data_IF_114567296201
#
_entry.id   IF_114567296201
#
_cell.length_a   1.000
_cell.length_b   1.000
_cell.length_c   1.000
_cell.angle_alpha   90.00
_cell.angle_beta   90.00
_cell.angle_gamma   90.00
#
_symmetry.space_group_name_H-M   'P 1'
#
loop_
_entity.id
_entity.type
_entity.pdbx_description
1 polymer ?
#
# COMPACT_ATOMS: atom_id res chain seq x y z
N UNK A 1 -32.99 21.35 -29.00
CA UNK A 1 -32.79 21.53 -27.45
C UNK A 1 -31.67 22.68 -27.74
N UNK A 2 -31.66 23.72 -27.10
CA UNK A 2 -30.35 24.32 -26.95
C UNK A 2 -29.17 24.30 -25.89
N UNK A 3 -27.99 24.06 -26.62
CA UNK A 3 -26.96 24.05 -25.98
C UNK A 3 -26.37 25.24 -24.82
N UNK A 4 -26.30 24.83 -23.52
CA UNK A 4 -26.17 25.60 -22.76
C UNK A 4 -24.63 26.36 -23.02
N UNK A 5 -24.54 27.92 -22.49
CA UNK A 5 -23.53 28.37 -23.06
C UNK A 5 -22.78 28.44 -21.83
N UNK A 6 -22.91 27.71 -21.08
CA UNK A 6 -22.45 27.46 -19.65
C UNK A 6 -22.09 26.02 -19.25
N UNK A 7 -20.99 25.97 -18.28
CA UNK A 7 -20.44 24.05 -17.81
C UNK A 7 -21.71 24.40 -16.80
N UNK A 8 -22.75 23.30 -17.11
CA UNK A 8 -23.22 22.38 -16.19
C UNK A 8 -23.18 21.90 -14.88
N UNK A 9 -23.35 21.91 -14.02
CA UNK A 9 -22.34 20.37 -12.82
C UNK A 9 -23.53 19.38 -13.05
N UNK A 10 -22.92 18.16 -13.24
CA UNK A 10 -23.64 17.23 -13.07
C UNK A 10 -23.18 16.23 -12.26
N UNK A 11 -23.98 15.86 -11.13
CA UNK A 11 -23.76 14.99 -9.83
C UNK A 11 -24.75 13.81 -10.04
N UNK A 12 -24.72 12.63 -10.71
CA UNK A 12 -25.96 11.63 -10.35
C UNK A 12 -26.19 11.03 -8.97
N UNK A 13 -27.63 10.44 -8.82
CA UNK A 13 -27.24 9.63 -7.61
C UNK A 13 -26.36 8.30 -7.33
N UNK A 14 -25.75 8.39 -6.19
CA UNK A 14 -24.68 7.39 -6.64
C UNK A 14 -25.30 5.67 -6.39
N UNK A 15 -24.79 4.68 -6.79
CA UNK A 15 -25.65 4.20 -6.77
C UNK A 15 -25.30 3.04 -4.94
N UNK A 16 -26.04 2.22 -4.36
CA UNK A 16 -25.36 2.03 -3.15
C UNK A 16 -24.56 0.59 -3.41
N UNK A 17 -23.79 0.64 -3.52
CA UNK A 17 -22.69 -0.29 -3.67
C UNK A 17 -21.38 0.08 -3.16
N UNK A 18 -20.63 -0.43 -2.36
CA UNK A 18 -19.19 -0.21 -2.18
C UNK A 18 -18.31 -0.92 -2.69
N UNK A 19 -17.21 -0.84 -2.78
CA UNK A 19 -16.09 -0.72 -3.78
C UNK A 19 -15.79 -2.54 -3.29
N UNK A 20 -15.36 -3.53 -3.73
CA UNK A 20 -14.88 -4.41 -4.05
C UNK A 20 -13.20 -4.40 -3.85
N UNK A 21 -13.00 -5.30 -2.74
CA UNK A 21 -11.36 -4.85 -2.24
C UNK A 21 -10.85 -4.97 -0.89
N UNK A 22 -9.80 -4.27 -0.83
CA UNK A 22 -9.37 -4.86 0.92
C UNK A 22 -9.33 -3.29 1.21
N UNK A 23 -10.01 -3.01 2.08
CA UNK A 23 -9.80 -1.30 3.11
C UNK A 23 -9.13 -2.12 4.69
N UNK A 24 -8.39 -0.95 4.63
CA UNK A 24 -7.48 -0.19 5.66
C UNK A 24 -8.18 0.09 7.59
N UNK A 25 -8.47 -0.94 8.21
CA UNK A 25 -9.19 0.12 9.38
C UNK A 25 -8.54 0.63 10.53
N UNK A 26 -7.21 0.64 10.59
CA UNK A 26 -6.42 0.70 11.38
C UNK A 26 -5.09 0.35 11.59
N UNK A 27 -4.72 0.57 12.35
CA UNK A 27 -3.36 -0.21 13.25
C UNK A 27 -3.61 -1.33 14.06
N UNK A 28 -2.74 -2.44 14.19
CA UNK A 28 -3.30 -3.56 15.37
C UNK A 28 -3.42 -3.40 16.22
N UNK A 29 -2.48 -2.59 16.96
CA UNK A 29 -2.77 -2.10 18.72
C UNK A 29 -4.36 -1.46 18.83
N UNK A 30 -4.46 -0.83 18.04
CA UNK A 30 -6.15 -0.21 18.52
C UNK A 30 -7.07 -1.12 18.64
N UNK A 31 -6.89 -2.59 17.90
CA UNK A 31 -8.13 -3.53 18.03
C UNK A 31 -7.44 -4.78 19.04
N UNK A 32 -6.28 -4.57 19.97
CA UNK A 32 -5.41 -5.42 20.94
C UNK A 32 -5.73 -5.05 22.14
N UNK A 33 -6.59 -4.26 22.99
CA UNK A 33 -6.94 -4.07 23.57
C UNK A 33 -8.06 -4.90 24.91
N UNK A 34 -8.65 -5.95 24.56
CA UNK A 34 -9.10 -6.76 25.27
C UNK A 34 -10.73 -6.71 24.84
N UNK A 35 -10.75 -5.32 24.46
CA UNK A 35 -12.54 -4.98 24.25
C UNK A 35 -12.93 -5.38 22.79
N UNK A 36 -14.22 -5.12 22.43
CA UNK A 36 -14.97 -5.37 21.18
C UNK A 36 -14.70 -3.98 20.66
N UNK A 37 -14.25 -3.44 19.58
CA UNK A 37 -14.60 -2.07 18.76
C UNK A 37 -15.05 -1.96 17.93
N UNK A 38 -16.03 -0.33 17.85
CA UNK A 38 -17.24 -0.17 16.86
C UNK A 38 -16.33 0.33 15.88
N UNK A 39 -16.85 -0.49 14.23
CA UNK A 39 -16.52 0.26 13.04
C UNK A 39 -17.98 0.35 12.29
N UNK A 40 -18.11 2.08 11.80
CA UNK A 40 -18.97 2.15 10.76
C UNK A 40 -18.55 1.95 9.28
N UNK A 41 -18.87 1.07 8.40
CA UNK A 41 -18.13 1.18 7.43
C UNK A 41 -19.58 0.32 6.22
N UNK A 42 -19.32 0.60 5.30
CA UNK A 42 -20.06 -0.25 4.21
C UNK A 42 -21.48 0.02 4.44
N UNK A 43 -22.39 1.23 4.51
CA UNK A 43 -23.12 0.90 5.48
C UNK A 43 -23.80 0.20 6.49
N UNK A 44 -23.23 -0.36 6.85
CA UNK A 44 -23.79 -0.95 8.24
C UNK A 44 -22.64 -0.56 9.43
N UNK A 45 -22.88 -1.14 10.61
CA UNK A 45 -22.13 -1.40 11.42
C UNK A 45 -21.59 -2.57 12.00
N UNK A 46 -19.78 -2.65 12.52
CA UNK A 46 -19.43 -3.80 12.61
C UNK A 46 -18.88 -3.62 14.32
N UNK A 47 -18.39 -4.98 14.30
CA UNK A 47 -17.93 -5.33 15.77
C UNK A 47 -16.79 -5.93 15.00
N UNK A 48 -15.24 -5.37 15.66
CA UNK A 48 -14.19 -5.81 15.62
C UNK A 48 -13.62 -6.33 16.90
N UNK A 49 -12.98 -7.88 17.15
CA UNK A 49 -12.03 -7.79 18.31
C UNK A 49 -11.26 -8.96 18.23
N UNK A 50 -10.66 -9.17 19.25
CA UNK A 50 -9.49 -9.96 19.26
C UNK A 50 -10.24 -11.20 19.90
N UNK A 51 -9.78 -12.45 19.80
CA UNK A 51 -9.77 -13.81 20.48
C UNK A 51 -8.98 -14.08 21.44
N UNK A 52 -8.77 -14.75 22.68
CA UNK A 52 -7.59 -15.52 23.04
C UNK A 52 -6.64 -16.40 22.38
N UNK A 53 -7.31 -16.75 21.41
CA UNK A 53 -6.27 -17.29 20.20
C UNK A 53 -5.46 -16.16 19.26
N UNK A 54 -5.48 -15.06 19.53
CA UNK A 54 -4.50 -13.95 19.15
C UNK A 54 -5.27 -13.47 17.94
N UNK A 55 -5.76 -13.49 17.32
CA UNK A 55 -6.61 -13.57 16.02
C UNK A 55 -7.86 -12.18 16.24
N UNK A 56 -7.70 -11.56 15.13
CA UNK A 56 -8.70 -10.53 15.18
C UNK A 56 -9.86 -10.53 13.77
N UNK A 57 -10.89 -10.30 14.51
CA UNK A 57 -11.96 -11.38 13.90
C UNK A 57 -12.88 -9.94 13.78
N UNK A 58 -13.88 -9.84 12.52
CA UNK A 58 -15.16 -8.88 12.22
C UNK A 58 -16.45 -9.51 11.87
N UNK A 59 -17.44 -8.56 12.67
CA UNK A 59 -18.88 -9.39 12.51
C UNK A 59 -19.45 -7.81 12.37
N UNK A 60 -20.85 -8.50 11.62
CA UNK A 60 -21.80 -7.30 11.78
C UNK A 60 -22.25 -7.17 13.29
N UNK A 61 -22.26 -5.95 13.41
CA UNK A 61 -22.23 -5.47 15.00
C UNK A 61 -23.71 -6.14 15.40
N UNK A 62 -24.71 -5.85 14.92
CA UNK A 62 -26.21 -5.89 15.40
C UNK A 62 -26.36 -7.74 15.10
N UNK A 63 -26.62 -8.36 16.75
CA UNK A 63 -26.67 -9.21 16.59
C UNK A 63 -28.27 -10.25 16.37
N UNK A 64 -28.30 -11.07 15.69
CA UNK A 64 -29.41 -11.58 14.72
C UNK A 64 -30.07 -12.31 15.47
N UNK A 65 -30.02 -12.12 17.15
CA UNK A 65 -31.25 -12.74 17.93
C UNK A 65 -32.27 -11.52 17.98
N UNK A 66 -31.93 -10.26 18.64
CA UNK A 66 -32.99 -9.11 18.76
C UNK A 66 -32.64 -8.06 18.72
N UNK A 67 -31.27 -7.70 17.66
CA UNK A 67 -30.63 -6.30 17.08
C UNK A 67 -29.99 -5.77 18.44
N UNK A 68 -29.32 -6.33 19.16
CA UNK A 68 -28.16 -5.54 20.16
C UNK A 68 -26.91 -5.63 19.74
N UNK A 69 -26.06 -4.55 20.02
CA UNK A 69 -24.68 -4.26 19.96
C UNK A 69 -23.93 -4.76 19.86
N UNK A 70 -22.69 -5.89 19.60
CA UNK A 70 -22.12 -6.52 19.80
C UNK A 70 -21.14 -5.81 20.38
N UNK A 71 -20.74 -4.56 19.76
CA UNK A 71 -20.12 -3.78 20.15
C UNK A 71 -19.67 -3.06 21.33
N UNK A 72 -20.80 -3.12 21.64
CA UNK A 72 -20.96 -2.47 23.42
C UNK A 72 -21.13 -3.79 24.08
N UNK A 73 -20.84 -4.76 23.81
CA UNK A 73 -20.31 -6.10 25.17
C UNK A 73 -19.30 -6.47 25.09
N UNK A 74 -18.77 -7.42 25.80
CA UNK A 74 -17.29 -8.30 25.90
C UNK A 74 -17.08 -9.44 25.08
N UNK A 75 -15.44 -9.80 25.05
CA UNK A 75 -14.79 -10.83 24.32
C UNK A 75 -14.58 -11.87 25.72
N UNK A 76 -14.97 -13.05 25.34
CA UNK A 76 -14.46 -14.09 26.44
C UNK A 76 -14.29 -15.25 25.24
N UNK A 77 -12.98 -15.79 25.76
CA UNK A 77 -12.29 -16.95 25.40
C UNK A 77 -12.15 -16.15 23.79
N UNK A 78 -12.65 -17.05 22.45
CA UNK A 78 -12.57 -16.91 21.08
C UNK A 78 -14.07 -15.89 21.02
N UNK A 79 -14.98 -15.94 21.45
CA UNK A 79 -16.15 -14.98 21.25
C UNK A 79 -16.21 -13.45 21.65
N UNK A 80 -17.12 -13.15 20.50
CA UNK A 80 -17.70 -11.39 21.38
C UNK A 80 -19.18 -12.16 22.05
N UNK A 81 -19.50 -11.74 23.11
CA UNK A 81 -20.30 -11.62 23.86
C UNK A 81 -21.71 -10.47 23.61
N UNK A 82 -23.06 -10.91 23.43
CA UNK A 82 -23.59 -9.90 23.00
C UNK A 82 -24.15 -8.88 24.59
N UNK A 83 -24.47 -8.04 24.64
CA UNK A 83 -24.88 -7.05 25.73
C UNK A 83 -26.02 -7.46 26.08
N UNK A 84 -26.94 -8.24 25.65
CA UNK A 84 -28.48 -7.96 25.96
C UNK A 84 -28.99 -9.45 26.36
N UNK A 85 -28.24 -10.46 25.52
CA UNK A 85 -28.74 -11.67 26.02
C UNK A 85 -27.54 -12.80 26.14
N UNK A 86 -26.44 -12.27 26.40
CA UNK A 86 -25.29 -12.73 26.25
C UNK A 86 -25.25 -14.04 25.59
N UNK A 87 -25.61 -14.00 24.13
CA UNK A 87 -25.33 -15.02 23.24
C UNK A 87 -24.10 -14.63 22.78
N UNK A 88 -23.34 -15.36 22.57
CA UNK A 88 -21.84 -15.49 22.26
C UNK A 88 -21.29 -16.46 20.62
N UNK A 89 -20.77 -15.12 20.05
CA UNK A 89 -20.41 -15.62 18.56
C UNK A 89 -19.06 -15.04 18.16
N UNK A 90 -18.60 -16.52 17.65
CA UNK A 90 -16.80 -16.59 16.98
C UNK A 90 -16.60 -15.59 16.19
N UNK A 91 -15.56 -15.58 15.72
CA UNK A 91 -15.00 -14.77 14.53
C UNK A 91 -15.79 -15.30 13.19
N UNK A 92 -16.46 -16.66 13.03
CA UNK A 92 -16.51 -17.19 11.47
C UNK A 92 -18.14 -16.68 11.89
N UNK A 93 -18.58 -16.21 12.97
CA UNK A 93 -20.61 -15.13 13.31
C UNK A 93 -21.00 -16.26 13.48
N UNK A 94 -20.48 -17.03 13.98
CA UNK A 94 -21.49 -18.69 14.75
C UNK A 94 -21.92 -18.49 16.16
N UNK A 95 -23.03 -18.70 16.37
CA UNK A 95 -23.07 -18.86 17.68
C UNK A 95 -22.87 -19.79 18.34
N UNK A 96 -22.35 -19.44 19.52
CA UNK A 96 -21.33 -20.70 19.94
C UNK A 96 -21.80 -20.78 21.65
N UNK A 97 -22.54 -20.31 22.62
CA UNK A 97 -23.05 -20.18 23.76
C UNK A 97 -24.39 -19.62 23.61
N UNK A 98 -25.75 -19.79 24.22
CA UNK A 98 -26.71 -19.27 24.94
C UNK A 98 -26.59 -19.57 26.08
N UNK A 99 -26.51 -18.63 27.11
CA UNK A 99 -26.52 -19.42 28.65
C UNK A 99 -27.80 -19.75 29.45
N UNK A 100 -28.93 -19.64 28.16
CA UNK A 100 -29.97 -20.02 28.88
C UNK A 100 -30.90 -21.18 27.95
N UNK A 101 -30.12 -21.61 27.35
CA UNK A 101 -30.62 -22.86 26.10
C UNK A 101 -29.50 -23.97 26.45
N UNK A 102 -30.00 -25.34 26.44
CA UNK A 102 -29.82 -26.65 25.85
C UNK A 102 -28.82 -26.92 24.60
N UNK A 103 -29.96 -25.76 23.41
CA UNK A 103 -29.63 -26.18 21.84
C UNK A 103 -29.44 -24.82 21.47
N UNK A 104 -28.64 -24.32 20.53
CA UNK A 104 -28.29 -23.71 19.77
C UNK A 104 -29.40 -23.91 18.35
N UNK A 105 -29.78 -22.83 18.44
CA UNK A 105 -30.75 -22.64 17.12
C UNK A 105 -29.89 -23.08 15.20
N UNK A 106 -30.06 -24.28 14.34
CA UNK A 106 -28.90 -23.98 13.56
C UNK A 106 -28.62 -22.79 12.36
N UNK A 107 -30.16 -22.27 12.30
CA UNK A 107 -29.63 -20.58 11.88
C UNK A 107 -29.32 -19.57 12.36
N UNK A 108 -28.55 -19.81 13.98
CA UNK A 108 -27.48 -18.61 14.48
C UNK A 108 -26.42 -18.54 13.73
N UNK A 109 -26.52 -17.41 13.13
CA UNK A 109 -25.40 -17.29 12.16
C UNK A 109 -25.42 -15.89 11.66
N UNK A 110 -24.18 -14.77 12.02
CA UNK A 110 -23.84 -13.71 11.29
C UNK A 110 -23.49 -13.42 10.49
N UNK A 111 -22.80 -12.45 9.68
CA UNK A 111 -22.12 -12.22 8.58
C UNK A 111 -21.18 -11.75 9.28
N UNK A 112 -19.84 -12.59 8.98
CA UNK A 112 -18.64 -12.79 9.40
C UNK A 112 -17.49 -12.50 7.88
N UNK A 113 -16.53 -11.47 8.26
CA UNK A 113 -15.83 -10.41 7.11
C UNK A 113 -14.53 -10.82 7.19
N UNK A 114 -13.98 -11.43 6.09
CA UNK A 114 -12.80 -11.72 5.90
C UNK A 114 -11.55 -10.56 6.52
N UNK A 115 -10.88 -10.85 6.87
CA UNK A 115 -9.77 -9.90 7.63
C UNK A 115 -8.23 -10.81 7.03
N UNK A 116 -7.81 -9.13 6.89
CA UNK A 116 -5.94 -9.74 6.56
C UNK A 116 -5.40 -8.71 7.63
N UNK A 117 -3.78 -9.42 8.90
CA UNK A 117 -3.05 -8.55 9.32
C UNK A 117 -1.76 -8.57 8.46
N UNK A 118 -1.52 -7.11 7.78
CA UNK A 118 -0.75 -6.88 7.28
C UNK A 118 0.28 -5.87 7.53
N UNK A 119 1.41 -5.78 7.52
CA UNK A 119 2.30 -4.20 7.37
C UNK A 119 1.89 -3.29 8.54
N UNK A 120 1.29 -4.38 10.08
CA UNK A 120 1.11 -3.59 11.38
C UNK A 120 -0.40 -3.01 11.33
N UNK A 121 -0.97 -3.39 10.59
CA UNK A 121 -2.75 -2.75 9.90
C UNK A 121 -3.56 -4.22 9.90
N UNK A 122 -4.70 -3.83 9.99
CA UNK A 122 -5.83 -4.66 9.93
C UNK A 122 -6.47 -3.90 8.79
N UNK A 123 -6.75 -5.28 7.96
CA UNK A 123 -7.54 -5.21 6.57
C UNK A 123 -9.09 -6.20 6.73
N UNK A 124 -10.06 -4.89 5.72
CA UNK A 124 -11.28 -6.01 5.76
C UNK A 124 -11.32 -5.89 4.50
N UNK A 125 -11.84 -7.45 4.15
CA UNK A 125 -12.38 -7.26 2.79
C UNK A 125 -13.56 -7.12 2.68
N UNK A 126 -14.04 -6.15 1.22
CA UNK A 126 -15.61 -5.66 1.30
C UNK A 126 -15.57 -6.70 -0.38
N UNK A 127 -16.87 -7.59 -0.73
CA UNK A 127 -17.04 -7.79 -1.88
C UNK A 127 -18.70 -8.13 -1.78
N UNK A 128 -19.35 -6.89 -2.90
CA UNK A 128 -20.86 -7.09 -2.80
C UNK A 128 -21.15 -8.62 -3.59
N UNK A 129 -20.61 -9.71 -4.36
CA UNK A 129 -20.45 -10.87 -4.67
C UNK A 129 -20.45 -11.87 -3.88
N UNK A 130 -19.62 -11.18 -2.80
CA UNK A 130 -20.10 -12.22 -1.37
C UNK A 130 -19.05 -13.64 -1.56
N UNK A 131 -17.96 -12.91 -2.27
CA UNK A 131 -16.56 -13.92 -2.83
C UNK A 131 -15.41 -13.58 -2.00
N UNK A 132 -14.44 -14.78 -1.90
CA UNK A 132 -13.45 -14.70 -0.65
C UNK A 132 -12.27 -13.47 -1.24
N UNK A 133 -11.72 -13.36 -0.75
CA UNK A 133 -10.62 -12.11 -1.30
C UNK A 133 -9.53 -12.93 -2.08
N UNK A 134 -9.20 -12.71 -3.35
CA UNK A 134 -8.00 -12.93 -4.33
C UNK A 134 -6.71 -12.63 -3.78
N UNK A 135 -5.64 -13.89 -3.99
CA UNK A 135 -4.75 -13.44 -3.19
C UNK A 135 -3.62 -12.85 -4.16
N UNK A 136 -3.89 -12.25 -5.43
CA UNK A 136 -3.57 -11.76 -6.18
C UNK A 136 -3.59 -10.23 -5.90
N UNK A 137 -4.91 -10.09 -5.14
CA UNK A 137 -5.25 -8.23 -5.23
C UNK A 137 -5.00 -8.26 -3.54
N UNK A 138 -4.28 -8.66 -2.52
CA UNK A 138 -3.56 -8.46 -1.44
C UNK A 138 -2.74 -7.69 -1.22
N UNK A 139 -2.84 -6.20 -0.21
CA UNK A 139 -2.28 -5.28 0.06
C UNK A 139 -0.38 -6.43 -0.03
N UNK A 140 0.42 -5.16 -0.86
CA UNK A 140 1.65 -5.93 -0.69
C UNK A 140 2.56 -5.77 1.24
N UNK A 141 3.47 -6.39 0.80
CA UNK A 141 4.26 -7.08 2.09
C UNK A 141 5.44 -5.58 2.16
N UNK A 142 5.31 -4.58 3.08
CA UNK A 142 6.25 -3.39 2.82
C UNK A 142 7.67 -3.88 3.54
N UNK A 143 8.30 -3.69 3.17
CA UNK A 143 9.48 -4.11 3.46
C UNK A 143 10.40 -3.27 4.94
N UNK A 144 9.69 -2.09 4.77
CA UNK A 144 9.96 -0.84 5.52
C UNK A 144 9.52 -1.28 7.07
N UNK A 145 7.83 -2.48 7.03
CA UNK A 145 7.15 -2.94 8.13
C UNK A 145 8.28 -3.89 8.94
N UNK A 146 8.97 -4.62 8.35
CA UNK A 146 9.79 -5.76 8.69
C UNK A 146 11.35 -5.88 9.10
N UNK A 147 11.79 -4.69 8.23
CA UNK A 147 13.31 -4.63 8.37
C UNK A 147 14.05 -4.13 9.78
N UNK A 148 12.91 -3.41 10.43
CA UNK A 148 13.48 -2.77 11.63
C UNK A 148 13.89 -1.41 11.52
N UNK A 149 13.95 -1.24 10.36
CA UNK A 149 14.63 0.20 10.36
C UNK A 149 14.07 1.74 9.60
N UNK A 150 13.19 1.41 10.40
CA UNK A 150 12.04 2.23 9.77
C UNK A 150 10.92 2.34 11.54
N UNK A 151 10.57 3.46 11.58
CA UNK A 151 10.48 3.95 13.04
C UNK A 151 8.70 3.76 12.43
N UNK A 152 7.92 2.92 13.69
CA UNK A 152 6.35 2.60 13.46
C UNK A 152 5.60 3.23 13.10
N UNK A 153 4.39 3.63 12.22
CA UNK A 153 3.12 3.58 11.73
C UNK A 153 2.74 5.49 12.64
N UNK A 154 2.62 6.41 12.33
CA UNK A 154 1.76 7.60 13.07
C UNK A 154 0.70 7.69 12.08
N UNK A 155 -0.39 7.34 12.81
CA UNK A 155 -2.08 7.69 12.47
C UNK A 155 -2.80 8.52 12.98
N UNK A 156 -3.48 8.87 11.96
CA UNK A 156 -4.59 10.26 12.12
C UNK A 156 -5.58 9.97 11.48
N UNK A 157 -6.77 10.41 11.87
CA UNK A 157 -8.07 9.77 10.72
C UNK A 157 -9.21 10.93 10.95
N UNK A 158 -9.77 11.13 10.10
CA UNK A 158 -10.69 12.07 9.60
C UNK A 158 -12.33 11.34 9.10
N UNK A 159 -13.49 11.96 9.86
CA UNK A 159 -14.70 11.58 8.63
C UNK A 159 -14.48 12.64 7.58
N UNK A 160 -14.81 12.20 6.48
CA UNK A 160 -14.77 13.10 5.55
C UNK A 160 -16.49 12.96 4.39
N UNK A 161 -17.17 14.04 4.79
CA UNK A 161 -18.21 14.23 4.17
C UNK A 161 -18.47 14.02 2.95
N UNK A 162 -17.94 13.60 1.71
CA UNK A 162 -17.89 13.67 0.19
C UNK A 162 -17.78 11.98 0.00
N UNK A 163 -18.37 11.59 -1.07
CA UNK A 163 -18.27 10.12 -1.68
C UNK A 163 -16.42 9.88 -2.00
N UNK A 164 -15.88 8.86 -1.32
CA UNK A 164 -14.97 8.40 -1.33
C UNK A 164 -14.09 8.94 -2.68
N UNK A 165 -14.77 8.34 -3.88
CA UNK A 165 -13.91 8.79 -5.12
C UNK A 165 -12.97 9.87 -5.36
N UNK A 166 -13.52 10.94 -4.85
CA UNK A 166 -13.09 12.58 -4.33
C UNK A 166 -11.81 12.33 -3.94
N UNK A 167 -11.43 11.58 -3.01
CA UNK A 167 -9.78 11.61 -2.55
C UNK A 167 -9.42 10.74 -3.62
N UNK A 168 -9.94 9.44 -4.43
CA UNK A 168 -9.22 8.98 -5.31
C UNK A 168 -8.91 9.44 -6.78
N UNK A 169 -9.72 10.54 -6.98
CA UNK A 169 -9.10 12.06 -8.28
C UNK A 169 -8.22 12.58 -8.03
N UNK A 170 -7.44 12.94 -6.59
CA UNK A 170 -6.37 13.35 -6.43
C UNK A 170 -5.00 12.76 -7.32
N UNK A 171 -5.31 11.37 -7.68
CA UNK A 171 -4.32 10.59 -7.78
C UNK A 171 -4.08 10.96 -9.28
N UNK A 172 -5.31 11.41 -10.40
CA UNK A 172 -4.86 12.29 -11.62
C UNK A 172 -5.04 13.96 -11.71
N UNK A 173 -5.11 14.83 -10.51
CA UNK A 173 -5.04 16.04 -10.46
C UNK A 173 -3.31 16.27 -10.21
N UNK A 174 -3.49 17.26 -11.47
CA UNK A 174 -1.67 17.78 -11.68
C UNK A 174 -1.79 19.23 -10.98
N UNK A 175 -3.23 19.95 -11.14
CA UNK A 175 -3.35 21.34 -11.09
C UNK A 175 -3.32 21.68 -9.26
N UNK A 176 -3.48 20.45 -8.70
CA UNK A 176 -3.68 20.92 -7.40
C UNK A 176 -2.07 21.24 -6.50
N UNK A 177 -0.83 20.59 -6.95
CA UNK A 177 0.03 20.32 -6.39
C UNK A 177 0.65 21.52 -6.10
N UNK A 178 0.67 22.34 -7.32
CA UNK A 178 1.09 23.96 -7.03
C UNK A 178 0.15 24.86 -5.90
N UNK A 179 -1.08 25.27 -6.32
CA UNK A 179 -1.90 25.59 -4.98
C UNK A 179 -2.35 25.66 -3.64
N UNK A 180 -2.37 24.01 -3.62
CA UNK A 180 -2.46 23.65 -2.38
C UNK A 180 -1.51 23.27 -1.80
N UNK A 181 -0.67 22.41 -2.26
CA UNK A 181 0.87 22.22 -1.31
C UNK A 181 2.19 23.44 -1.50
N UNK A 182 2.27 24.31 -2.49
CA UNK A 182 3.16 24.76 -2.88
C UNK A 182 4.27 24.02 -3.38
N UNK A 183 4.22 23.44 -4.44
CA UNK A 183 4.71 22.37 -5.15
C UNK A 183 4.72 22.02 -6.43
N UNK A 184 4.96 23.36 -7.50
CA UNK A 184 5.25 23.13 -8.80
C UNK A 184 5.55 22.05 -9.56
N UNK A 185 5.02 21.31 -10.31
CA UNK A 185 5.28 20.23 -10.84
C UNK A 185 6.39 20.28 -11.75
N UNK A 186 7.07 19.35 -11.65
CA UNK A 186 7.93 19.46 -12.91
C UNK A 186 7.74 18.39 -14.05
N UNK A 187 7.62 16.90 -13.27
CA UNK A 187 6.89 15.90 -14.13
C UNK A 187 5.87 15.15 -13.58
N UNK A 188 5.11 14.63 -14.06
CA UNK A 188 4.00 14.07 -13.65
C UNK A 188 3.50 12.74 -14.32
N UNK A 189 3.44 11.83 -14.06
CA UNK A 189 2.62 10.48 -14.71
C UNK A 189 2.02 9.47 -13.92
N UNK A 190 0.96 9.58 -14.33
CA UNK A 190 -0.36 8.32 -13.97
C UNK A 190 0.52 6.81 -14.51
N UNK A 191 0.11 5.57 -14.30
CA UNK A 191 0.28 4.35 -14.54
C UNK A 191 -1.09 3.77 -14.05
N UNK A 192 -1.53 3.26 -14.63
CA UNK A 192 -3.07 2.57 -14.21
C UNK A 192 -2.83 1.06 -15.05
N UNK A 193 -3.05 -0.42 -13.92
CA UNK A 193 -2.98 -1.57 -14.74
C UNK A 193 -3.15 -2.27 -13.84
N UNK A 194 -4.56 -3.29 -13.99
CA UNK A 194 -5.31 -4.06 -13.50
C UNK A 194 -5.97 -3.53 -12.26
N UNK A 195 -5.62 -4.06 -10.94
CA UNK A 195 -5.86 -3.36 -9.94
C UNK A 195 -5.30 -2.49 -8.83
N UNK A 196 -4.29 -1.93 -9.52
CA UNK A 196 -3.14 -0.58 -9.45
C UNK A 196 -3.51 0.62 -9.89
N UNK A 197 -3.24 1.43 -9.21
CA UNK A 197 -2.93 3.19 -10.03
C UNK A 197 -1.75 3.67 -9.20
N UNK A 198 -1.15 4.22 -10.03
CA UNK A 198 0.40 4.81 -9.87
C UNK A 198 0.00 6.52 -9.98
N UNK A 199 0.82 7.65 -9.48
CA UNK A 199 1.12 8.34 -9.71
C UNK A 199 3.01 8.60 -9.56
N UNK A 200 3.24 9.28 -10.18
CA UNK A 200 4.74 9.54 -10.23
C UNK A 200 5.25 11.19 -10.23
N UNK A 201 5.49 11.71 -9.52
CA UNK A 201 5.84 13.34 -9.35
C UNK A 201 6.92 13.54 -8.95
N UNK A 202 7.31 14.46 -9.93
CA UNK A 202 8.87 15.61 -9.54
C UNK A 202 8.26 16.63 -9.24
N UNK A 203 8.69 17.71 -8.62
CA UNK A 203 8.08 18.92 -8.16
C UNK A 203 9.55 19.89 -7.11
N UNK A 204 9.22 20.94 -7.47
CA UNK A 204 10.04 21.77 -6.58
C UNK A 204 9.20 22.29 -5.62
N UNK A 205 9.82 21.93 -4.12
CA UNK A 205 9.22 22.11 -3.00
C UNK A 205 10.25 22.55 -1.84
N UNK A 206 10.47 23.80 -1.13
CA UNK A 206 11.38 24.17 -0.52
C UNK A 206 11.18 24.15 1.30
N UNK A 207 9.44 23.56 0.85
CA UNK A 207 8.67 23.11 2.69
C UNK A 207 8.79 21.60 2.69
N UNK A 208 8.70 21.03 1.61
CA UNK A 208 8.94 19.69 1.62
C UNK A 208 10.46 18.74 1.45
N UNK A 209 10.96 19.64 0.85
CA UNK A 209 12.36 19.41 0.38
C UNK A 209 13.40 20.08 0.53
N UNK A 210 14.44 19.99 1.12
CA UNK A 210 15.15 21.69 1.04
C UNK A 210 15.91 21.49 0.72
N UNK A 211 16.89 20.78 -0.35
CA UNK A 211 17.37 20.45 -1.68
C UNK A 211 16.29 21.41 -2.88
N UNK A 212 14.94 21.58 -2.57
CA UNK A 212 13.97 21.94 -3.52
C UNK A 212 13.54 20.82 -4.47
N UNK A 213 13.84 19.59 -4.12
CA UNK A 213 13.40 19.09 -5.17
C UNK A 213 12.28 17.79 -4.69
N UNK A 214 10.98 17.78 -4.81
CA UNK A 214 10.52 16.77 -4.31
C UNK A 214 10.38 15.57 -5.18
N UNK A 215 10.18 14.49 -4.85
CA UNK A 215 10.10 13.18 -5.85
C UNK A 215 8.88 11.82 -4.78
N UNK A 216 8.36 11.98 -5.66
CA UNK A 216 6.88 10.75 -4.95
C UNK A 216 6.20 9.78 -5.69
N UNK A 217 6.23 8.80 -5.27
CA UNK A 217 5.37 7.42 -5.86
C UNK A 217 4.58 7.21 -5.12
N UNK A 218 3.47 7.51 -5.60
CA UNK A 218 2.23 6.92 -4.86
C UNK A 218 1.38 6.27 -5.71
N UNK A 219 1.14 4.92 -5.09
CA UNK A 219 0.77 3.58 -5.60
C UNK A 219 -0.74 3.20 -4.66
N UNK A 220 -2.07 3.26 -5.19
CA UNK A 220 -3.37 2.22 -5.10
C UNK A 220 -2.83 0.92 -5.10
N UNK A 221 -2.93 0.38 -3.99
CA UNK A 221 -3.74 -1.26 -4.18
C UNK A 221 -5.14 -1.53 -3.61
N UNK A 222 -5.86 -1.89 -4.61
CA UNK A 222 -6.91 -1.88 -5.04
C UNK A 222 -7.75 -0.90 -5.22
N UNK A 223 -8.94 -0.34 -4.81
CA UNK A 223 -9.82 0.96 -4.46
C UNK A 223 -9.33 2.03 -3.11
N UNK A 224 -8.81 1.47 -1.83
CA UNK A 224 -8.90 2.07 -0.83
C UNK A 224 -7.38 1.81 -0.07
N UNK A 225 -6.44 1.39 -0.68
CA UNK A 225 -5.14 1.84 -0.24
C UNK A 225 -4.29 2.00 -0.90
N UNK A 226 -3.20 3.31 -0.32
CA UNK A 226 -2.46 4.38 -1.19
C UNK A 226 -1.19 4.04 -0.60
N UNK A 227 0.45 3.78 -0.54
CA UNK A 227 1.09 3.91 -0.34
C UNK A 227 1.83 5.34 -1.13
N UNK A 228 2.17 6.06 -0.51
CA UNK A 228 3.34 7.28 -1.39
C UNK A 228 4.65 7.37 -0.83
N UNK A 229 5.47 6.62 -1.62
CA UNK A 229 7.21 7.04 -1.34
C UNK A 229 7.47 8.29 -1.59
N UNK A 230 8.22 8.73 -0.59
CA UNK A 230 8.50 10.26 -0.69
C UNK A 230 10.22 10.08 -0.45
N UNK A 231 11.04 10.62 -1.16
CA UNK A 231 12.34 11.08 -0.83
C UNK A 231 12.37 12.70 -1.22
N UNK A 232 13.71 13.20 0.14
CA UNK A 232 13.90 14.09 -0.37
C UNK A 232 14.82 14.78 0.69
N UNK A 233 15.16 15.74 0.85
CA UNK A 233 16.05 16.55 2.39
C UNK A 233 15.73 17.48 3.29
N UNK A 234 15.62 16.71 4.66
CA UNK A 234 15.86 17.66 5.75
C UNK A 234 16.80 18.00 6.59
N UNK A 235 16.93 19.34 7.25
CA UNK A 235 18.63 19.92 7.38
C UNK A 235 19.97 19.52 7.11
N UNK A 236 19.95 18.99 5.94
CA UNK A 236 21.26 18.91 5.25
C UNK A 236 21.18 17.27 4.83
N UNK A 237 20.15 16.24 5.31
CA UNK A 237 19.91 14.81 5.53
C UNK A 237 18.96 14.33 4.30
N UNK A 238 19.34 13.22 3.89
CA UNK A 238 18.10 12.21 3.26
C UNK A 238 17.48 12.11 3.94
N UNK A 239 16.09 12.49 3.70
CA UNK A 239 14.81 12.02 4.30
C UNK A 239 13.85 10.58 3.25
N UNK A 240 13.66 9.43 3.82
CA UNK A 240 13.05 8.76 3.54
C UNK A 240 11.57 8.22 4.41
N UNK A 241 10.66 8.77 3.55
CA UNK A 241 9.40 8.24 4.29
C UNK A 241 8.10 7.82 3.80
N UNK A 242 7.29 6.82 3.95
CA UNK A 242 5.91 6.58 3.46
C UNK A 242 5.08 6.94 4.15
N UNK A 243 4.40 7.66 3.30
CA UNK A 243 2.85 8.27 3.34
C UNK A 243 1.70 7.15 2.96
N UNK A 244 0.98 6.53 4.05
CA UNK A 244 0.01 5.88 3.63
C UNK A 244 -1.48 6.80 4.00
N UNK A 245 -1.93 6.33 2.38
CA UNK A 245 -3.55 7.36 2.50
C UNK A 245 -4.30 6.25 2.30
N UNK A 246 -5.43 5.62 3.05
CA UNK A 246 -6.77 4.75 3.13
C UNK A 246 -8.07 5.28 3.83
N UNK A 247 -9.02 4.93 2.90
CA UNK A 247 -9.71 5.07 3.48
C UNK A 247 -11.28 3.90 3.13
N UNK A 248 -11.98 4.20 4.14
CA UNK A 248 -12.99 3.15 4.42
C UNK A 248 -14.85 3.83 4.23
N UNK A 249 -15.33 3.81 2.95
CA UNK A 249 -16.65 4.00 2.60
C UNK A 249 -17.56 3.84 3.95
N UNK A 250 -18.21 5.18 5.05
CA UNK A 250 -18.99 4.73 6.18
C UNK A 250 -20.37 4.51 5.14
N UNK A 251 -21.04 5.28 4.79
CA UNK A 251 -22.09 5.40 3.45
C UNK A 251 -21.55 5.82 2.36
N UNK A 252 -22.24 6.51 1.27
CA UNK A 252 -22.36 7.16 0.21
C UNK A 252 -21.89 8.28 -0.23
N UNK A 253 -21.98 9.36 1.02
CA UNK A 253 -21.85 10.27 0.90
C UNK A 253 -20.57 10.53 1.83
N UNK A 254 -20.20 9.74 2.27
CA UNK A 254 -19.40 9.96 3.45
C UNK A 254 -18.14 8.73 3.88
N UNK A 255 -17.18 8.63 4.51
CA UNK A 255 -15.50 7.86 4.53
C UNK A 255 -15.04 8.49 5.53
N UNK A 256 -14.34 7.04 6.39
CA UNK A 256 -13.44 7.36 7.48
C UNK A 256 -11.78 6.82 6.46
N UNK A 257 -11.48 8.79 6.45
CA UNK A 257 -9.92 8.91 6.01
C UNK A 257 -8.91 8.55 7.28
N UNK A 258 -7.59 7.68 6.84
CA UNK A 258 -6.93 7.23 7.68
C UNK A 258 -5.84 7.76 6.90
N UNK A 259 -4.76 8.59 7.56
CA UNK A 259 -3.20 9.08 7.18
C UNK A 259 -2.46 8.39 8.13
N UNK A 260 -1.37 7.46 7.26
CA UNK A 260 -0.58 7.39 8.28
C UNK A 260 1.19 7.71 7.62
N UNK A 261 2.39 7.73 8.90
CA UNK A 261 3.51 8.30 8.02
C UNK A 261 4.77 7.31 8.54
N UNK A 262 5.44 6.63 8.08
CA UNK A 262 6.71 6.04 8.56
C UNK A 262 7.82 6.92 8.10
N UNK A 263 8.99 6.88 9.16
CA UNK A 263 10.31 7.49 8.50
C UNK A 263 11.54 6.99 8.78
N UNK A 264 12.55 5.83 7.52
CA UNK A 264 13.46 5.83 8.03
C UNK A 264 13.98 5.77 8.97
N UNK A 265 15.02 5.23 9.99
CA UNK A 265 16.03 5.94 10.92
C UNK A 265 16.89 6.03 10.39
N UNK A 266 17.41 7.10 10.93
CA UNK A 266 18.85 7.50 10.65
C UNK A 266 20.03 7.11 11.08
N UNK A 267 20.78 6.15 10.28
CA UNK A 267 22.10 5.43 10.24
C UNK A 267 23.20 6.07 11.90
N UNK A 268 23.19 5.99 12.61
CA UNK A 268 24.24 6.31 13.55
C UNK A 268 23.38 7.64 14.80
N UNK A 269 22.42 7.41 14.40
CA UNK A 269 21.45 8.41 15.45
C UNK A 269 21.00 7.53 16.90
N UNK A 270 20.63 8.08 17.71
CA UNK A 270 20.23 7.27 18.58
C UNK A 270 18.53 7.47 18.29
N UNK A 271 17.81 5.82 19.46
CA UNK A 271 16.45 5.96 18.98
C UNK A 271 15.65 7.09 19.26
N UNK A 272 16.15 7.83 20.28
CA UNK A 272 15.49 9.31 20.65
C UNK A 272 15.65 10.20 19.84
N UNK A 273 16.81 10.55 19.69
CA UNK A 273 17.30 11.41 18.31
C UNK A 273 16.22 10.79 16.57
N UNK A 274 15.91 10.11 16.43
CA UNK A 274 15.54 9.06 15.13
C UNK A 274 13.46 9.85 15.51
N UNK A 275 13.17 9.46 17.40
CA UNK A 275 11.80 9.51 17.52
C UNK A 275 11.98 11.03 17.27
N UNK A 276 12.08 11.98 17.44
CA UNK A 276 12.49 13.62 17.65
C UNK A 276 12.01 13.91 16.33
N UNK A 277 12.91 13.56 15.42
CA UNK A 277 13.02 13.81 14.05
C UNK A 277 11.61 13.35 13.31
N UNK A 278 11.14 12.35 13.23
CA UNK A 278 10.09 11.29 12.96
C UNK A 278 8.87 12.37 13.55
N UNK A 279 8.96 12.25 14.43
CA UNK A 279 7.67 13.13 15.11
C UNK A 279 7.63 14.51 14.75
N UNK A 280 8.43 15.20 14.56
CA UNK A 280 8.53 16.52 13.91
C UNK A 280 7.68 16.48 11.94
N UNK A 281 8.56 15.43 11.63
CA UNK A 281 8.48 15.17 10.18
C UNK A 281 6.80 14.64 10.12
N UNK A 282 6.20 13.38 10.78
CA UNK A 282 4.77 13.29 10.60
C UNK A 282 4.04 14.64 11.16
N UNK A 283 4.13 15.39 11.80
CA UNK A 283 3.52 16.18 12.23
C UNK A 283 3.44 17.76 11.26
N UNK A 284 4.80 17.51 10.14
CA UNK A 284 4.28 18.47 9.35
C UNK A 284 3.93 17.75 7.76
N UNK A 285 4.00 16.18 7.95
CA UNK A 285 3.24 15.24 6.97
C UNK A 285 1.38 15.65 7.21
N UNK A 286 1.31 15.41 8.16
CA UNK A 286 -0.21 15.59 8.81
C UNK A 286 -0.77 17.09 8.60
N UNK A 287 -0.22 18.32 8.77
CA UNK A 287 -0.53 19.60 8.88
C UNK A 287 -0.59 19.87 7.36
N UNK A 288 0.36 19.22 6.25
CA UNK A 288 0.07 19.53 4.66
C UNK A 288 -0.91 18.79 4.50
N UNK A 289 -0.75 17.43 4.51
CA UNK A 289 -2.52 16.95 4.17
C UNK A 289 -3.72 17.31 4.58
N UNK A 290 -3.74 17.92 5.64
CA UNK A 290 -4.68 18.39 6.11
C UNK A 290 -5.50 19.44 5.87
N UNK A 291 -4.46 19.87 4.36
CA UNK A 291 -4.79 21.32 3.26
C UNK A 291 -5.61 20.64 2.45
N UNK A 292 -6.03 19.17 1.90
CA UNK A 292 -6.31 18.03 1.25
C UNK A 292 -7.83 18.16 1.56
N UNK A 293 -7.67 17.76 3.17
CA UNK A 293 -9.13 17.55 3.90
C UNK A 293 -9.73 18.87 3.94
N UNK A 294 -9.41 20.05 4.08
CA UNK A 294 -10.21 21.32 3.88
C UNK A 294 -10.71 21.91 2.37
N UNK A 295 -10.21 21.42 1.56
CA UNK A 295 -10.59 20.82 -0.13
C UNK A 295 -11.92 20.14 -0.10
N UNK A 296 -11.69 19.06 0.38
CA UNK A 296 -12.88 17.84 0.58
C UNK A 296 -13.89 18.40 1.29
N UNK A 297 -13.50 18.85 2.42
CA UNK A 297 -15.10 19.55 3.15
C UNK A 297 -15.50 20.63 2.80
N UNK A 298 -15.08 21.31 1.60
CA UNK A 298 -15.83 22.51 0.92
C UNK A 298 -15.71 21.98 -0.78
N UNK A 299 -15.75 21.24 -1.18
CA UNK A 299 -16.36 20.71 -2.95
C UNK A 299 -17.43 19.98 -2.81
N UNK A 300 -17.75 19.50 -4.14
CA UNK A 300 -18.75 18.72 -4.18
C UNK A 300 -18.25 17.58 -5.39
N UNK A 301 -18.85 16.61 -5.50
CA UNK A 301 -18.98 15.40 -6.61
C UNK A 301 -19.43 16.14 -8.22
N UNK A 302 -18.33 15.59 -9.22
CA UNK A 302 -18.69 16.23 -10.55
C UNK A 302 -18.41 15.46 -10.88
N UNK A 303 -19.27 14.70 -12.07
CA UNK A 303 -19.22 13.44 -12.91
C UNK A 303 -18.83 13.63 -14.19
N UNK A 304 -18.67 14.68 -14.99
CA UNK A 304 -18.34 14.99 -15.93
C UNK A 304 -18.01 16.43 -15.93
N UNK A 305 -16.56 16.82 -15.35
CA UNK A 305 -15.66 17.30 -15.46
C UNK A 305 -15.12 18.46 -16.40
N UNK A 306 -14.88 19.78 -16.28
CA UNK A 306 -14.80 20.50 -17.73
C UNK A 306 -13.30 20.28 -16.86
N UNK A 307 -12.36 19.74 -18.45
CA UNK A 307 -11.03 19.33 -17.97
C UNK A 307 -10.29 20.64 -19.19
N UNK A 308 -9.36 20.84 -18.55
CA UNK A 308 -8.28 21.54 -19.47
C UNK A 308 -6.68 20.73 -20.26
N UNK A 309 -6.43 21.34 -21.06
CA UNK A 309 -4.67 20.73 -21.79
C UNK A 309 -4.12 20.05 -20.62
N UNK A 310 -4.24 20.92 -19.29
CA UNK A 310 -2.99 20.86 -18.52
C UNK A 310 -3.64 19.75 -17.05
N UNK A 311 -4.70 19.25 -17.08
CA UNK A 311 -5.37 18.17 -15.96
C UNK A 311 -4.79 16.48 -16.87
N UNK A 312 -5.05 15.53 -15.76
CA UNK A 312 -4.57 14.74 -15.73
C UNK A 312 -5.63 13.73 -16.19
N UNK A 313 -5.59 12.69 -16.29
CA UNK A 313 -6.27 11.47 -17.07
C UNK A 313 -7.54 11.20 -16.21
N UNK A 314 -8.05 12.06 -15.84
CA UNK A 314 -9.05 12.01 -15.05
C UNK A 314 -10.33 10.65 -15.54
N UNK A 315 -11.04 11.05 -16.11
CA UNK A 315 -11.88 9.98 -17.00
C UNK A 315 -11.19 8.32 -17.51
N UNK A 316 -9.73 8.06 -17.34
CA UNK A 316 -9.64 6.77 -17.49
C UNK A 316 -8.96 6.27 -16.12
N UNK A 317 -8.78 6.76 -15.21
CA UNK A 317 -8.43 7.05 -13.75
C UNK A 317 -9.83 6.93 -13.31
N UNK A 318 -11.18 7.14 -13.65
CA UNK A 318 -11.94 6.76 -12.83
C UNK A 318 -12.76 5.67 -14.07
N UNK A 319 -12.36 5.42 -14.79
CA UNK A 319 -12.96 4.04 -15.87
C UNK A 319 -12.27 3.01 -14.94
N UNK A 320 -11.05 2.81 -14.83
CA UNK A 320 -9.83 2.30 -14.10
C UNK A 320 -10.69 1.92 -12.44
N UNK A 321 -11.14 3.15 -11.68
CA UNK A 321 -11.69 2.78 -10.87
C UNK A 321 -13.42 2.12 -10.49
N UNK A 322 -13.86 2.40 -11.73
CA UNK A 322 -15.04 1.60 -11.99
C UNK A 322 -15.44 0.43 -11.88
N UNK A 323 -13.90 -0.52 -12.40
CA UNK A 323 -13.86 -1.74 -12.09
C UNK A 323 -14.53 -2.36 -10.48
N UNK A 324 -14.60 -1.76 -9.28
CA UNK A 324 -14.34 -2.31 -8.02
C UNK A 324 -15.70 -2.10 -8.46
N UNK A 325 -16.96 -1.27 -8.61
CA UNK A 325 -18.36 -1.12 -8.68
C UNK A 325 -18.84 -1.97 -9.31
N UNK A 326 -18.24 -3.12 -10.45
CA UNK A 326 -18.80 -3.92 -11.45
C UNK A 326 -18.48 -5.37 -11.02
N UNK A 327 -19.52 -6.31 -11.05
CA UNK A 327 -19.28 -7.76 -11.05
C UNK A 327 -18.30 -8.43 -11.78
N UNK A 328 -17.42 -8.81 -11.19
CA UNK A 328 -16.03 -9.36 -11.75
C UNK A 328 -16.27 -10.11 -13.72
N UNK A 329 -17.14 -10.45 -13.36
CA UNK A 329 -17.22 -10.90 -14.92
C UNK A 329 -17.76 -9.32 -15.87
N UNK A 330 -18.28 -8.04 -15.52
CA UNK A 330 -18.24 -7.03 -16.47
C UNK A 330 -16.99 -6.00 -15.64
N UNK A 331 -15.80 -6.71 -15.44
CA UNK A 331 -14.65 -5.99 -15.79
C UNK A 331 -14.02 -5.70 -16.82
N UNK A 332 -13.78 -4.47 -17.27
CA UNK A 332 -13.28 -4.32 -18.53
C UNK A 332 -12.36 -5.28 -18.83
N UNK A 333 -11.91 -6.13 -20.03
CA UNK A 333 -10.50 -6.72 -19.82
C UNK A 333 -9.11 -5.67 -20.39
N UNK A 334 -9.55 -5.12 -20.76
CA UNK A 334 -8.52 -3.89 -21.93
C UNK A 334 -8.25 -3.19 -20.06
N UNK A 335 -8.25 -3.38 -19.29
CA UNK A 335 -8.16 -2.81 -17.73
C UNK A 335 -7.18 -3.30 -17.11
N UNK A 336 -6.66 -4.80 -17.84
CA UNK A 336 -5.44 -6.01 -17.22
C UNK A 336 -4.19 -5.04 -18.30
N UNK A 337 -4.41 -4.35 -19.11
CA UNK A 337 -3.16 -3.74 -20.01
C UNK A 337 -2.34 -2.47 -18.98
N UNK A 338 -1.30 -2.38 -19.30
CA UNK A 338 -0.76 -0.95 -18.52
C UNK A 338 -0.76 0.20 -19.71
N UNK A 339 -1.66 1.31 -18.75
CA UNK A 339 -1.64 2.61 -19.53
C UNK A 339 -0.92 3.39 -19.11
N UNK A 340 -0.14 4.11 -19.76
CA UNK A 340 0.88 5.16 -18.96
C UNK A 340 0.28 6.68 -19.84
N UNK A 341 0.20 7.81 -18.71
CA UNK A 341 -0.01 9.30 -19.26
C UNK A 341 1.08 10.00 -18.70
N UNK A 342 1.71 10.77 -19.23
CA UNK A 342 3.11 11.62 -19.10
C UNK A 342 3.41 12.97 -19.62
N UNK A 343 3.35 13.99 -18.24
CA UNK A 343 3.08 15.42 -18.38
C UNK A 343 4.74 15.88 -18.20
N UNK A 344 5.80 16.62 -19.09
CA UNK A 344 6.63 17.05 -18.77
C UNK A 344 6.80 18.97 -18.93
N UNK A 345 6.55 19.79 -17.66
CA UNK A 345 6.35 21.05 -17.56
C UNK A 345 7.55 21.40 -17.47
N UNK A 346 8.88 21.34 -17.36
CA UNK A 346 9.83 21.90 -16.67
C UNK A 346 10.92 21.03 -17.22
N UNK A 347 12.14 21.30 -18.24
CA UNK A 347 13.04 20.68 -18.30
C UNK A 347 13.34 20.12 -17.18
N UNK A 348 13.82 18.74 -16.89
CA UNK A 348 14.51 18.22 -15.62
C UNK A 348 15.29 16.84 -16.13
N UNK A 349 16.29 16.48 -15.49
CA UNK A 349 17.05 15.19 -16.53
C UNK A 349 17.00 14.21 -15.65
N UNK A 350 15.96 14.21 -14.23
CA UNK A 350 14.87 13.24 -13.61
C UNK A 350 14.23 12.84 -14.22
N UNK A 351 14.03 11.30 -14.82
CA UNK A 351 12.98 10.78 -15.21
C UNK A 351 13.12 9.76 -14.72
N UNK A 352 11.67 9.77 -13.59
CA UNK A 352 11.59 8.27 -13.04
C UNK A 352 11.09 7.25 -13.71
N UNK A 353 10.98 6.00 -13.15
CA UNK A 353 10.95 4.67 -14.18
C UNK A 353 9.82 4.49 -13.74
N UNK A 354 8.83 4.07 -14.76
CA UNK A 354 7.43 3.59 -14.83
C UNK A 354 6.86 2.01 -14.72
N UNK A 355 8.15 1.31 -15.01
CA UNK A 355 7.67 -0.01 -14.85
C UNK A 355 8.21 -0.47 -13.98
N UNK A 356 8.63 -0.07 -12.37
CA UNK A 356 8.76 -0.18 -10.92
C UNK A 356 7.58 0.22 -10.37
N UNK A 357 6.52 -1.70 -10.24
CA UNK A 357 5.86 -1.69 -9.35
C UNK A 357 6.42 -2.02 -8.06
N UNK A 358 6.26 -1.23 -7.03
CA UNK A 358 6.32 -0.33 -5.98
C UNK A 358 7.89 -0.84 -5.04
N UNK A 359 8.62 0.15 -4.64
CA UNK A 359 9.92 -0.45 -4.08
C UNK A 359 9.77 -0.97 -3.08
N UNK A 360 9.42 -2.74 -3.03
CA UNK A 360 10.42 -3.27 -1.62
C UNK A 360 12.10 -3.03 -1.86
N UNK A 361 12.24 -1.95 -1.11
CA UNK A 361 14.02 -2.02 -0.70
C UNK A 361 14.31 -3.43 -0.54
N UNK A 362 15.25 -3.45 -2.16
CA UNK A 362 15.88 -4.62 -1.90
C UNK A 362 17.55 -4.40 -2.34
N UNK A 363 17.81 -5.48 -2.50
CA UNK A 363 19.37 -5.47 -2.44
C UNK A 363 19.15 -6.37 -3.85
N UNK A 364 20.01 -5.97 -4.38
CA UNK A 364 19.61 -6.40 -5.94
C UNK A 364 21.26 -7.14 -6.64
N UNK A 365 21.14 -7.90 -6.79
CA UNK A 365 22.25 -8.39 -7.98
C UNK A 365 22.46 -8.34 -9.38
N UNK A 366 23.68 -7.68 -9.58
CA UNK A 366 24.16 -6.36 -10.77
C UNK A 366 25.20 -8.08 -11.30
N UNK A 367 25.78 -7.43 -12.54
CA UNK A 367 26.17 -8.16 -13.68
C UNK A 367 27.20 -8.71 -13.44
N UNK A 368 28.33 -8.25 -11.71
CA UNK A 368 29.40 -8.64 -11.48
C UNK A 368 29.37 -9.92 -11.02
N UNK A 369 28.15 -10.93 -10.62
CA UNK A 369 27.58 -12.51 -10.04
C UNK A 369 27.86 -13.07 -11.48
N UNK A 370 27.05 -12.71 -12.99
CA UNK A 370 27.17 -13.14 -14.24
C UNK A 370 29.09 -14.18 -14.07
N UNK A 371 28.55 -15.15 -14.61
CA UNK A 371 29.88 -16.28 -14.50
C UNK A 371 30.54 -16.39 -13.71
N UNK A 372 30.62 -15.74 -12.53
CA UNK A 372 31.76 -15.88 -10.97
C UNK A 372 30.32 -16.92 -10.54
N UNK A 373 29.33 -16.39 -9.85
CA UNK A 373 28.48 -17.41 -9.11
C UNK A 373 28.66 -17.77 -7.88
N UNK A 374 29.63 -16.81 -7.38
CA UNK A 374 30.22 -17.04 -5.76
C UNK A 374 28.55 -17.02 -4.88
N UNK A 375 28.19 -17.95 -3.63
CA UNK A 375 27.15 -18.30 -3.42
C UNK A 375 27.48 -17.89 -1.71
N UNK A 376 28.60 -17.08 -1.29
CA UNK A 376 28.95 -16.89 0.14
C UNK A 376 27.85 -16.10 0.78
N UNK A 377 27.51 -15.10 -0.04
CA UNK A 377 26.18 -14.32 0.68
C UNK A 377 24.98 -15.17 0.65
N UNK A 378 24.87 -16.49 0.44
CA UNK A 378 23.36 -17.20 0.77
C UNK A 378 23.60 -17.72 1.88
N UNK A 379 24.95 -17.95 2.44
CA UNK A 379 25.15 -18.31 3.97
C UNK A 379 24.96 -17.49 5.27
N UNK A 380 24.72 -16.22 4.60
CA UNK A 380 24.17 -15.12 5.78
C UNK A 380 23.27 -14.69 5.22
N UNK A 381 22.02 -14.87 4.59
CA UNK A 381 21.12 -14.54 4.38
C UNK A 381 19.85 -14.89 5.46
N UNK A 382 19.13 -14.61 6.31
CA UNK A 382 18.75 -14.73 7.37
C UNK A 382 17.25 -15.25 6.65
N UNK A 383 17.08 -14.83 5.61
CA UNK A 383 15.55 -15.12 4.94
C UNK A 383 15.87 -16.25 3.81
N UNK A 384 16.78 -17.09 3.24
CA UNK A 384 16.96 -17.32 2.08
C UNK A 384 16.67 -16.80 0.53
N UNK A 385 16.51 -15.27 0.53
CA UNK A 385 15.82 -15.09 -0.41
C UNK A 385 16.96 -15.12 -1.96
N UNK A 386 17.72 -15.73 -1.79
CA UNK A 386 18.57 -16.20 -3.07
C UNK A 386 17.93 -17.09 -4.12
N UNK A 387 17.63 -16.80 -5.21
CA UNK A 387 17.28 -17.96 -6.24
C UNK A 387 18.47 -17.76 -7.10
N UNK A 388 18.54 -19.12 -7.81
CA UNK A 388 19.52 -19.77 -8.71
C UNK A 388 19.16 -20.57 -9.91
N UNK A 389 20.21 -19.90 -10.52
CA UNK A 389 20.21 -19.83 -12.26
C UNK A 389 21.50 -20.62 -12.43
N UNK A 390 21.89 -21.03 -13.91
CA UNK A 390 22.79 -21.74 -14.40
C UNK A 390 24.10 -20.66 -14.52
N UNK A 391 24.73 -19.58 -14.03
CA UNK A 391 25.83 -18.82 -14.19
C UNK A 391 25.06 -17.21 -13.50
N UNK A 392 24.36 -17.04 -12.41
CA UNK A 392 23.99 -16.15 -12.71
C UNK A 392 22.74 -16.51 -10.94
N UNK A 393 23.04 -15.15 -9.55
CA UNK A 393 21.89 -15.47 -8.60
C UNK A 393 21.22 -14.06 -8.55
N UNK A 394 20.07 -14.37 -8.22
CA UNK A 394 18.96 -13.06 -8.00
C UNK A 394 18.34 -13.30 -6.69
N UNK A 395 17.68 -11.91 -6.41
CA UNK A 395 17.50 -11.58 -5.11
C UNK A 395 15.92 -11.72 -5.34
N UNK A 396 15.24 -12.66 -4.33
CA UNK A 396 13.62 -12.25 -4.79
C UNK A 396 13.40 -11.05 -3.83
N UNK A 397 12.67 -10.08 -4.17
CA UNK A 397 12.77 -8.89 -3.44
C UNK A 397 11.40 -9.03 -2.71
N UNK A 398 10.76 -10.30 -2.77
CA UNK A 398 9.28 -10.22 -1.95
C UNK A 398 9.46 -10.90 -0.95
N UNK A 399 10.74 -11.97 -0.30
CA UNK A 399 11.62 -12.31 0.54
C UNK A 399 12.49 -11.62 1.43
N UNK A 400 13.41 -10.92 0.58
CA UNK A 400 14.80 -9.63 1.27
C UNK A 400 13.77 -8.95 2.06
N UNK A 401 15.01 -9.25 2.78
CA UNK A 401 14.25 -8.00 4.43
C UNK A 401 15.30 -6.91 4.59
N UNK A 402 16.04 -6.50 3.27
CA UNK A 402 16.87 -5.49 3.18
C UNK A 402 17.91 -5.15 4.46
N UNK A 403 18.41 -6.51 5.20
CA UNK A 403 19.28 -6.43 6.47
C UNK A 403 20.91 -5.95 5.57
N UNK A 404 21.38 -6.04 4.44
CA UNK A 404 22.60 -5.78 3.66
C UNK A 404 23.40 -6.59 4.53
N UNK A 405 23.63 -8.06 5.28
CA UNK A 405 24.51 -8.98 5.60
C UNK A 405 24.96 -9.33 4.16
N UNK A 406 24.08 -9.55 3.49
CA UNK A 406 24.77 -10.61 2.32
C UNK A 406 25.53 -9.13 1.12
N UNK A 407 25.98 -8.27 1.21
CA UNK A 407 26.59 -7.19 0.64
C UNK A 407 28.01 -7.62 0.47
N UNK A 408 28.46 -7.27 1.81
CA UNK A 408 30.33 -7.48 2.04
C UNK A 408 30.67 -8.79 2.12
N UNK A 409 29.88 -10.01 1.99
CA UNK A 409 30.42 -11.30 1.62
C UNK A 409 30.32 -11.80 0.44
N UNK A 410 29.89 -10.99 -0.92
CA UNK A 410 29.56 -11.15 -2.19
C UNK A 410 31.60 -10.85 -2.56
N UNK A 411 32.14 -11.66 -2.67
CA UNK A 411 33.77 -11.57 -3.53
C UNK A 411 33.80 -10.65 -4.45
N UNK A 412 32.42 -10.75 -5.73
CA UNK A 412 32.65 -10.11 -6.38
C UNK A 412 32.20 -8.66 -6.66
N UNK A 413 31.78 -7.96 -5.27
CA UNK A 413 30.82 -6.70 -5.10
C UNK A 413 29.88 -6.76 -5.59
N UNK A 414 28.83 -8.11 -6.10
CA UNK A 414 27.66 -8.05 -6.97
C UNK A 414 26.31 -7.55 -6.43
N UNK A 415 26.27 -7.15 -5.06
CA UNK A 415 25.21 -6.94 -4.31
C UNK A 415 25.06 -5.17 -3.81
N UNK A 416 24.36 -4.78 -4.40
CA UNK A 416 23.89 -3.45 -4.29
C UNK A 416 22.52 -3.53 -3.98
N UNK A 417 22.60 -2.81 -2.97
CA UNK A 417 21.05 -1.83 -2.06
C UNK A 417 20.27 -1.14 -3.43
N UNK A 418 18.95 -1.22 -4.03
CA UNK A 418 18.37 -0.68 -4.71
C UNK A 418 18.78 0.72 -5.25
N UNK A 419 19.17 1.84 -3.85
CA UNK A 419 19.35 2.94 -3.91
C UNK A 419 20.62 3.58 -4.25
N UNK A 420 21.28 2.79 -4.50
CA UNK A 420 22.88 2.74 -4.76
C UNK A 420 23.25 2.15 -5.87
N UNK A 421 22.22 1.97 -7.12
CA UNK A 421 22.47 1.49 -8.21
C UNK A 421 22.82 2.34 -8.92
N UNK A 422 23.81 2.69 -10.13
CA UNK A 422 24.37 3.34 -10.98
C UNK A 422 22.88 3.34 -11.88
N UNK A 423 22.68 4.47 -12.93
CA UNK A 423 21.27 4.58 -14.04
C UNK A 423 21.46 3.40 -14.90
N UNK A 424 22.90 2.68 -15.29
CA UNK A 424 22.75 1.95 -16.18
C UNK A 424 22.58 0.49 -15.38
N UNK A 425 22.62 0.29 -14.44
CA UNK A 425 22.23 -0.98 -13.42
C UNK A 425 21.10 -1.29 -13.10
N UNK A 426 19.69 -0.48 -13.12
CA UNK A 426 18.84 -0.13 -12.50
C UNK A 426 17.97 -1.21 -13.03
N UNK A 427 18.68 -1.46 -14.40
CA UNK A 427 17.75 -2.44 -15.13
C UNK A 427 17.83 -4.06 -14.36
N UNK A 428 18.94 -4.51 -13.67
CA UNK A 428 19.14 -5.63 -12.71
C UNK A 428 17.77 -5.88 -11.37
N UNK A 429 17.55 -4.36 -11.54
CA UNK A 429 15.99 -4.63 -10.42
C UNK A 429 14.51 -5.57 -10.94
N UNK A 430 14.36 -5.45 -12.31
CA UNK A 430 13.25 -5.93 -13.03
C UNK A 430 13.59 -7.46 -13.33
N UNK A 431 14.98 -7.68 -13.30
CA UNK A 431 15.98 -9.35 -13.62
C UNK A 431 15.57 -9.81 -12.27
N UNK A 432 16.21 -9.67 -11.37
CA UNK A 432 15.91 -9.58 -10.28
C UNK A 432 14.85 -10.21 -9.96
N UNK A 433 13.84 -8.90 -9.93
CA UNK A 433 12.11 -9.55 -9.85
C UNK A 433 11.51 -10.44 -10.49
N UNK A 434 12.23 -10.57 -11.88
CA UNK A 434 11.46 -11.66 -13.11
C UNK A 434 11.94 -13.48 -12.45
N UNK A 435 13.11 -13.16 -12.85
CA UNK A 435 13.76 -14.32 -12.86
C UNK A 435 13.86 -15.52 -11.46
N UNK A 436 13.31 -14.50 -10.04
CA UNK A 436 13.27 -15.26 -9.08
C UNK A 436 12.05 -15.95 -9.03
N UNK A 437 10.77 -15.56 -9.76
CA UNK A 437 9.85 -16.49 -9.93
C UNK A 437 9.94 -17.77 -10.38
N UNK A 438 11.02 -17.58 -11.13
CA UNK A 438 11.11 -18.89 -12.18
C UNK A 438 12.33 -19.73 -11.56
N UNK A 439 13.20 -19.44 -11.04
CA UNK A 439 14.32 -20.07 -10.23
C UNK A 439 14.35 -20.38 -8.80
N UNK A 440 15.30 -21.48 -8.92
CA UNK A 440 15.19 -22.25 -7.31
C UNK A 440 15.40 -21.74 -6.12
N UNK A 441 15.30 -21.56 -4.95
CA UNK A 441 15.84 -21.05 -4.06
C UNK A 441 17.08 -22.12 -3.52
N UNK A 442 17.70 -21.22 -2.80
CA UNK A 442 19.07 -21.73 -2.48
C UNK A 442 19.80 -20.95 -1.60
N UNK A 443 19.56 -22.69 -0.42
CA UNK A 443 19.46 -21.84 1.01
C UNK A 443 21.18 -22.44 1.52
N UNK A 444 21.63 -22.79 0.79
CA UNK A 444 23.33 -23.52 1.35
C UNK A 444 23.85 -22.96 -0.16
N UNK A 445 25.67 -22.74 0.49
CA UNK A 445 26.50 -22.47 -0.94
C UNK A 445 26.76 -23.53 -1.28
N UNK A 446 26.98 -23.29 -2.44
CA UNK A 446 28.08 -24.57 -3.02
C UNK A 446 29.31 -23.50 -4.23
N UNK A 447 30.19 -24.69 -4.27
CA UNK A 447 31.75 -24.22 -4.81
C UNK A 447 30.91 -23.72 -6.22
N UNK A 448 31.93 -22.11 -6.41
CA UNK A 448 31.86 -21.33 -7.30
C UNK A 448 32.69 -22.29 -8.50
N UNK A 449 32.00 -20.96 -9.61
CA UNK A 449 32.08 -21.69 -11.05
C UNK A 449 33.74 -21.74 -11.35
N UNK A 450 33.88 -22.89 -12.32
CA UNK A 450 35.35 -23.17 -12.66
C UNK A 450 36.44 -22.03 -12.86
N UNK A 451 35.84 -21.11 -13.35
CA UNK A 451 36.48 -19.91 -13.96
C UNK A 451 35.73 -18.57 -13.33
N UNK A 452 35.41 -18.63 -12.31
CA UNK A 452 34.57 -17.38 -11.50
C UNK A 452 36.07 -16.37 -11.03
N UNK A 453 37.02 -17.10 -10.71
CA UNK A 453 38.14 -16.11 -10.32
C UNK A 453 38.62 -15.17 -12.07
N UNK A 454 38.38 -15.81 -12.73
CA UNK A 454 38.96 -15.39 -14.36
C UNK A 454 37.65 -14.46 -14.62
N UNK A 455 36.60 -14.58 -14.02
CA UNK A 455 35.12 -13.59 -14.51
C UNK A 455 35.55 -12.45 -13.48
N UNK A 456 35.24 -12.48 -12.21
CA UNK A 456 35.98 -11.27 -11.38
C UNK A 456 36.19 -10.00 -11.64
N UNK A 457 35.58 -9.18 -11.47
CA UNK A 457 35.72 -7.64 -12.16
C UNK A 457 35.81 -7.33 -13.27
N UNK A 458 35.31 -8.44 -14.53
CA UNK A 458 34.93 -8.02 -16.22
C UNK A 458 33.64 -7.67 -16.32
N UNK A 459 33.57 -6.43 -17.01
CA UNK A 459 32.67 -6.02 -17.32
C UNK A 459 32.35 -6.52 -18.46
N UNK A 460 30.66 -6.27 -18.61
CA UNK A 460 29.72 -6.16 -19.96
C UNK A 460 29.78 -7.67 -19.91
N UNK A 461 29.29 -8.10 -19.02
CA UNK A 461 28.71 -9.91 -18.63
C UNK A 461 27.22 -10.26 -18.81
N UNK A 462 26.23 -9.07 -19.11
CA UNK A 462 24.82 -9.36 -19.32
C UNK A 462 24.50 -10.13 -20.71
N UNK A 463 25.07 -10.33 -21.33
CA UNK A 463 25.16 -10.68 -22.98
C UNK A 463 25.57 -12.15 -22.20
N UNK A 464 26.31 -12.96 -21.45
CA UNK A 464 26.59 -13.84 -21.32
C UNK A 464 25.58 -14.78 -20.17
N UNK A 465 24.62 -14.05 -19.49
CA UNK A 465 23.65 -14.67 -19.10
C UNK A 465 22.78 -15.58 -19.81
N UNK A 466 22.72 -16.96 -18.61
CA UNK A 466 22.23 -18.39 -19.01
C UNK A 466 21.12 -18.74 -18.85
#
# INVERSE_FOLDING_TARGET
>A
MATAEYGVIQAAAIPERYARGWHMLGTLDKFSDGKPHKIEAFGTKLVVFKGEDGKINILNAYCVHMGGDLSEGFVKGNDVVCPFHAWAWNGEGKCTDIPYCKRIPPKAKTKAWPTLEKNGLLFIWNDPENLPPDPEVEPPQMQACINGEWMPWEMISWKININCRELVDNVADIGHFGPVHGAPVKYYANVFEKHIATQVLVASSERLAEDGILQTRATYFGPAYQITEMTGQMGGNPIHALLLNSHVPIDNNSFMLNFGVMVKKYPGMSEEQNREIARAYVKQSQDAFAEDVAIWDNKIRIDNPVLCEGDGPVYQLRQWYQQFYVDRDKVDPALAEKMVFQNTYTETDLKPDLDHEYSVMTHVVIENCIKCRYTDCVDVCPVDCFREGPNFLVIDPDECIDCAVCVPECPADAILAEDNLEPEQRMYIKLNAELSRDWPRISESKEALPDADEWKDKPNKLELLE
#
